data_IF_856845584660
#
_entry.id   IF_856845584660
#
_cell.length_a   1.000
_cell.length_b   1.000
_cell.length_c   1.000
_cell.angle_alpha   90.00
_cell.angle_beta   90.00
_cell.angle_gamma   90.00
#
_symmetry.space_group_name_H-M   'P 1'
#
loop_
_entity.id
_entity.type
_entity.pdbx_description
1 polymer ?
#
# COMPACT_ATOMS: atom_id res chain seq x y z
N UNK A 1 22.21 2.81 48.60
CA UNK A 1 22.91 2.01 47.80
C UNK A 1 22.37 0.36 47.69
N UNK A 2 21.54 0.53 47.46
CA UNK A 2 20.66 -0.76 46.30
C UNK A 2 20.08 -0.34 45.53
N UNK A 3 20.40 0.54 44.35
CA UNK A 3 19.55 0.83 43.34
C UNK A 3 20.76 -0.28 42.58
N UNK A 4 19.73 -1.40 42.01
CA UNK A 4 20.32 -1.75 40.59
C UNK A 4 19.02 -2.91 40.31
N UNK A 5 18.08 -2.47 40.00
CA UNK A 5 16.91 -3.09 39.22
C UNK A 5 17.02 -3.17 37.38
N UNK A 6 18.10 -3.59 37.02
CA UNK A 6 18.01 -3.66 35.72
C UNK A 6 17.49 -4.93 34.67
N UNK A 7 16.10 -4.11 34.56
CA UNK A 7 15.83 -5.01 33.35
C UNK A 7 16.46 -4.55 32.44
N UNK A 8 16.96 -5.78 31.94
CA UNK A 8 17.35 -6.12 30.99
C UNK A 8 16.59 -6.41 29.65
N UNK A 9 15.92 -5.84 29.36
CA UNK A 9 15.11 -5.97 28.35
C UNK A 9 15.53 -5.86 27.19
N UNK A 10 16.14 -6.96 26.66
CA UNK A 10 15.45 -7.68 25.08
C UNK A 10 16.42 -6.21 23.78
N UNK A 11 17.49 -5.80 23.61
CA UNK A 11 17.38 -4.58 22.94
C UNK A 11 16.34 -5.02 21.30
N UNK A 12 14.53 -4.98 21.69
CA UNK A 12 14.33 -5.52 20.77
C UNK A 12 14.12 -3.78 19.26
N UNK A 13 14.19 -4.08 18.29
CA UNK A 13 14.17 -3.12 17.25
C UNK A 13 12.80 -2.47 17.30
N UNK A 14 12.85 -1.17 18.55
CA UNK A 14 11.55 0.00 18.38
C UNK A 14 11.47 0.66 17.37
N UNK A 15 9.98 0.33 16.84
CA UNK A 15 9.79 1.11 15.79
C UNK A 15 9.57 2.00 15.83
N UNK A 16 9.81 3.96 16.25
CA UNK A 16 9.71 5.12 16.69
C UNK A 16 8.27 5.17 16.37
N UNK A 17 7.78 5.63 17.10
CA UNK A 17 5.78 6.22 16.83
C UNK A 17 5.65 6.67 15.80
N UNK A 18 6.46 7.75 15.34
CA UNK A 18 6.46 7.98 13.49
C UNK A 18 6.34 7.67 12.41
N UNK A 19 6.81 6.09 12.69
CA UNK A 19 6.81 5.10 11.56
C UNK A 19 5.80 4.28 11.62
N UNK A 20 4.73 4.64 12.72
CA UNK A 20 3.58 3.76 12.71
C UNK A 20 2.51 4.12 11.85
N UNK A 21 2.31 3.15 10.68
CA UNK A 21 1.35 3.73 9.48
C UNK A 21 0.19 3.00 10.55
N UNK A 22 -0.74 4.17 10.58
CA UNK A 22 -2.22 3.86 11.28
C UNK A 22 -2.89 2.37 10.56
N UNK A 23 -3.09 1.36 11.68
CA UNK A 23 -4.20 0.14 11.21
C UNK A 23 -5.30 0.18 10.68
N UNK A 24 -5.34 1.12 10.44
CA UNK A 24 -6.89 1.43 9.09
C UNK A 24 -7.16 1.62 7.68
N UNK A 25 -5.83 2.44 7.13
CA UNK A 25 -5.82 2.38 5.67
C UNK A 25 -5.45 0.91 4.86
N UNK A 26 -6.04 0.38 4.17
CA UNK A 26 -6.06 -0.76 3.72
C UNK A 26 -4.74 -0.68 3.10
N UNK A 27 -3.76 -1.11 3.00
CA UNK A 27 -2.46 -0.71 2.30
C UNK A 27 -3.16 -0.68 0.70
N UNK A 28 -2.54 0.79 0.56
CA UNK A 28 -2.78 1.30 -0.85
C UNK A 28 -2.18 0.44 -1.52
N UNK A 29 -2.24 -0.42 -2.53
CA UNK A 29 -1.54 -1.33 -3.47
C UNK A 29 -1.51 -0.47 -4.88
N UNK A 30 0.24 -0.40 -5.75
CA UNK A 30 0.70 0.47 -6.29
C UNK A 30 0.75 -0.12 -7.32
N UNK A 31 0.68 -1.64 -7.69
CA UNK A 31 0.32 -2.56 -8.11
C UNK A 31 -1.09 -2.97 -8.72
N UNK A 32 -1.52 -2.93 -9.78
CA UNK A 32 -3.01 -2.81 -10.13
C UNK A 32 -3.39 -4.12 -11.20
N UNK A 33 -3.94 -5.42 -11.09
CA UNK A 33 -4.17 -6.21 -12.10
C UNK A 33 -4.98 -5.37 -13.09
N UNK A 34 -4.84 -6.35 -14.23
CA UNK A 34 -5.48 -5.88 -15.04
C UNK A 34 -6.67 -5.55 -15.38
N UNK A 35 -7.87 -6.02 -14.67
CA UNK A 35 -9.47 -5.52 -14.90
C UNK A 35 -9.68 -4.72 -14.37
N UNK A 36 -8.69 -4.65 -13.61
CA UNK A 36 -8.80 -3.22 -11.91
C UNK A 36 -8.52 -2.02 -13.12
N UNK A 37 -7.48 -1.79 -14.02
CA UNK A 37 -6.95 -1.25 -14.99
C UNK A 37 -7.77 -1.08 -16.04
N UNK A 38 -8.56 -1.81 -16.33
CA UNK A 38 -9.64 -1.50 -17.51
C UNK A 38 -10.99 -0.89 -16.90
N UNK A 39 -11.20 -1.29 -15.35
CA UNK A 39 -12.38 -0.67 -14.49
C UNK A 39 -12.26 1.11 -14.14
N UNK A 40 -11.10 1.45 -14.34
CA UNK A 40 -10.07 2.47 -14.40
C UNK A 40 -10.21 3.27 -15.58
N UNK A 41 -9.76 3.20 -16.87
CA UNK A 41 -10.22 3.01 -18.33
C UNK A 41 -11.61 3.22 -18.39
N UNK A 42 -12.20 2.48 -17.95
CA UNK A 42 -13.70 2.52 -18.52
C UNK A 42 -14.60 3.63 -17.94
N UNK A 43 -14.03 3.98 -16.44
CA UNK A 43 -14.72 5.22 -15.53
C UNK A 43 -13.97 6.33 -16.28
N UNK A 44 -13.12 6.70 -16.79
CA UNK A 44 -12.31 7.42 -18.01
C UNK A 44 -12.62 7.71 -19.21
N UNK A 45 -13.19 6.81 -19.57
CA UNK A 45 -14.04 6.53 -20.57
C UNK A 45 -12.76 6.45 -22.07
N UNK A 46 -11.59 5.30 -21.54
CA UNK A 46 -10.91 5.53 -22.64
C UNK A 46 -10.68 4.16 -23.46
N UNK A 47 -11.55 3.35 -22.12
CA UNK A 47 -11.76 2.15 -23.33
C UNK A 47 -12.67 1.21 -23.14
N UNK A 48 -13.77 0.72 -23.88
CA UNK A 48 -15.17 0.35 -24.29
C UNK A 48 -14.70 -1.10 -24.57
N UNK A 49 -16.05 -1.75 -24.10
CA UNK A 49 -16.66 -3.00 -24.34
C UNK A 49 -16.11 -3.38 -25.47
N UNK A 50 -15.09 -5.05 -26.35
CA UNK A 50 -14.58 -4.59 -27.39
C UNK A 50 -13.28 -4.24 -27.91
N UNK A 51 -12.56 -3.47 -26.85
CA UNK A 51 -11.50 -2.74 -26.88
C UNK A 51 -10.50 -4.21 -26.50
N UNK A 52 -9.60 -3.89 -27.10
CA UNK A 52 -8.22 -4.70 -26.39
C UNK A 52 -7.98 -4.65 -25.02
N UNK A 53 -7.58 -6.04 -24.84
CA UNK A 53 -7.37 -6.16 -23.77
C UNK A 53 -5.80 -5.56 -22.36
N UNK A 54 -4.92 -6.10 -24.12
CA UNK A 54 -3.95 -5.71 -23.55
C UNK A 54 -3.27 -4.33 -24.13
N UNK A 55 -1.67 -4.10 -24.29
CA UNK A 55 -1.30 -2.48 -24.35
C UNK A 55 -2.24 -1.77 -23.58
N UNK A 56 -2.83 -1.63 -22.74
CA UNK A 56 -3.95 -0.54 -22.19
C UNK A 56 -2.88 0.52 -21.67
N UNK A 57 -3.47 1.98 -21.87
CA UNK A 57 -2.77 3.23 -21.59
C UNK A 57 -2.29 3.11 -20.18
N UNK A 58 -1.93 3.94 -19.57
CA UNK A 58 -0.87 4.17 -18.49
C UNK A 58 -2.19 4.66 -17.69
N UNK A 59 -2.59 3.86 -16.45
CA UNK A 59 -2.79 4.64 -15.35
C UNK A 59 -2.01 5.26 -14.71
N UNK A 60 -2.81 6.59 -14.12
CA UNK A 60 -1.73 7.19 -13.13
C UNK A 60 -2.42 6.67 -11.76
N UNK A 61 -0.95 6.92 -10.74
CA UNK A 61 -1.12 5.96 -9.76
C UNK A 61 -2.43 6.58 -8.63
N UNK A 62 -3.00 5.60 -8.57
CA UNK A 62 -4.01 6.24 -7.78
C UNK A 62 -3.45 6.51 -6.21
#
# INVERSE_FOLDING_TARGET
MLWYITLSGGKEMSQHRSYRSGSLLAAKRNVLKRYERINILKKQGKWKDGDKVLGLPKTKPV
#
